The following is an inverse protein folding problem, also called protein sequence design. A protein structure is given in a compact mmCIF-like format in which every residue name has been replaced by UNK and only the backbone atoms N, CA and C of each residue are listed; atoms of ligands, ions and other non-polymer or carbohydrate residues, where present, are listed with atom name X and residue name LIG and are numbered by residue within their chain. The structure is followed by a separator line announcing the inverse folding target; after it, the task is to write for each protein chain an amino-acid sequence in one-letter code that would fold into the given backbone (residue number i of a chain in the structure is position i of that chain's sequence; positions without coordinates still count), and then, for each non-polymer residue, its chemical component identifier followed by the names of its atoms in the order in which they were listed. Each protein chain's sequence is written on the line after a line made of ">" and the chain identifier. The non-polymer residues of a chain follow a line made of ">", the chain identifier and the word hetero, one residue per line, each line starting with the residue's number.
data_IF_738560752744
#
_entry.id   IF_738560752744
#
_cell.length_a   1.000
_cell.length_b   1.000
_cell.length_c   1.000
_cell.angle_alpha   90.00
_cell.angle_beta   90.00
_cell.angle_gamma   90.00
#
_symmetry.space_group_name_H-M   'P 1'
#
loop_
_entity.id
_entity.type
_entity.pdbx_description
1 polymer ?
#
# COMPACT_ATOMS: atom_id res chain seq x y z
N UNK A 1 -17.95 -22.16 -24.41
CA UNK A 1 -17.86 -21.11 -24.27
C UNK A 1 -17.24 -20.54 -23.28
N UNK A 2 -15.45 -20.19 -23.84
CA UNK A 2 -14.66 -19.41 -22.65
C UNK A 2 -15.04 -18.38 -22.80
N UNK A 3 -15.21 -17.94 -21.84
CA UNK A 3 -15.29 -15.98 -21.82
C UNK A 3 -13.72 -15.80 -21.49
N UNK A 4 -13.78 -14.86 -22.85
CA UNK A 4 -12.02 -14.31 -22.90
C UNK A 4 -11.75 -13.59 -21.87
N UNK A 5 -10.96 -13.88 -20.89
CA UNK A 5 -10.28 -12.70 -20.09
C UNK A 5 -10.55 -11.53 -20.45
N UNK A 6 -10.52 -10.38 -19.78
CA UNK A 6 -10.64 -8.63 -19.83
C UNK A 6 -9.90 -9.00 -20.11
N UNK A 7 -9.01 -8.17 -21.60
CA UNK A 7 -8.14 -7.35 -22.29
C UNK A 7 -7.10 -6.30 -20.48
N UNK A 8 -5.65 -6.34 -20.04
CA UNK A 8 -5.48 -5.93 -19.24
C UNK A 8 -5.85 -4.40 -19.30
N UNK A 9 -6.15 -3.82 -18.14
CA UNK A 9 -6.36 -2.34 -18.26
C UNK A 9 -4.70 -1.62 -18.43
N UNK A 10 -4.63 -0.36 -19.57
CA UNK A 10 -3.61 0.16 -19.88
C UNK A 10 -2.86 0.62 -18.28
N UNK A 11 -1.41 0.39 -17.73
CA UNK A 11 -1.05 0.46 -16.48
C UNK A 11 -1.33 1.04 -15.44
N UNK A 12 -1.99 -0.08 -14.71
CA UNK A 12 -2.78 0.15 -13.21
C UNK A 12 -2.51 1.74 -12.96
N UNK A 13 -3.55 2.42 -13.07
CA UNK A 13 -3.98 4.32 -12.78
C UNK A 13 -4.25 3.69 -11.25
N UNK A 14 -3.11 4.44 -10.86
CA UNK A 14 -2.91 4.70 -9.46
C UNK A 14 -4.00 6.36 -9.04
N UNK A 15 -4.44 6.08 -8.10
CA UNK A 15 -5.25 6.97 -7.36
C UNK A 15 -5.00 7.23 -6.18
N UNK A 16 -4.53 8.66 -5.97
CA UNK A 16 -4.39 9.29 -4.68
C UNK A 16 -5.97 9.41 -4.06
N UNK A 17 -5.60 8.68 -2.96
CA UNK A 17 -6.91 8.42 -1.81
C UNK A 17 -7.01 9.83 -1.06
N UNK A 18 -5.97 10.32 -0.13
CA UNK A 18 -5.17 10.89 0.74
C UNK A 18 -4.00 11.23 0.98
N UNK A 19 -4.22 12.95 1.36
CA UNK A 19 -2.67 13.22 1.42
C UNK A 19 -2.54 14.32 2.96
N UNK A 20 -1.62 14.24 3.44
CA UNK A 20 -1.42 14.83 5.10
C UNK A 20 0.26 15.31 5.09
N UNK A 21 0.00 16.24 5.57
CA UNK A 21 1.60 16.45 5.71
C UNK A 21 1.81 16.55 7.07
N UNK A 22 3.43 16.39 7.58
CA UNK A 22 3.55 15.29 9.15
C UNK A 22 5.04 15.03 9.25
N UNK A 23 5.35 15.66 10.17
CA UNK A 23 7.17 16.15 10.20
C UNK A 23 7.64 16.25 8.59
N UNK A 24 7.42 17.69 8.15
CA UNK A 24 7.92 18.24 7.22
C UNK A 24 7.57 17.52 5.62
N UNK A 25 7.81 16.31 5.57
CA UNK A 25 6.86 15.29 4.79
C UNK A 25 5.32 15.09 4.79
N UNK A 26 5.81 13.96 3.55
CA UNK A 26 3.98 13.91 3.44
C UNK A 26 3.55 11.99 3.84
N UNK A 27 2.13 12.16 4.48
CA UNK A 27 1.63 10.98 4.33
C UNK A 27 0.57 10.48 3.48
N UNK A 28 0.97 9.83 2.30
CA UNK A 28 -0.26 9.41 1.22
C UNK A 28 -0.74 8.35 1.54
N UNK A 29 -2.03 8.20 0.93
CA UNK A 29 -2.47 6.80 0.51
C UNK A 29 -3.13 6.94 -0.97
N UNK A 30 -2.81 5.33 -1.28
CA UNK A 30 -3.14 5.16 -2.94
C UNK A 30 -3.95 4.20 -3.02
N UNK A 31 -4.82 4.00 -4.43
CA UNK A 31 -5.53 2.77 -4.42
C UNK A 31 -4.94 2.31 -6.03
N UNK A 32 -4.81 1.20 -6.12
CA UNK A 32 -4.23 1.07 -7.54
C UNK A 32 -4.94 -0.47 -7.67
N UNK A 33 -5.17 -0.90 -9.10
CA UNK A 33 -5.56 -2.36 -9.22
C UNK A 33 -4.20 -3.22 -9.47
N UNK A 34 -4.40 -4.29 -8.78
CA UNK A 34 -3.40 -5.51 -8.27
C UNK A 34 -3.44 -6.26 -9.49
N UNK A 35 -3.17 -6.11 -10.41
CA UNK A 35 -3.12 -7.58 -11.75
C UNK A 35 -2.51 -8.81 -11.10
N UNK A 36 -1.37 -9.04 -10.28
CA UNK A 36 -1.38 -10.09 -9.29
C UNK A 36 -2.52 -10.81 -8.17
N UNK A 37 -3.54 -9.86 -8.00
CA UNK A 37 -4.38 -10.30 -6.89
C UNK A 37 -5.66 -10.17 -7.77
N UNK A 38 -6.01 -9.34 -8.63
CA UNK A 38 -7.16 -9.46 -9.42
C UNK A 38 -7.85 -8.49 -8.73
N UNK A 39 -7.90 -7.89 -8.21
CA UNK A 39 -8.35 -6.73 -7.14
C UNK A 39 -7.84 -5.49 -7.13
N UNK A 40 -8.75 -4.41 -6.81
CA UNK A 40 -8.25 -3.05 -6.15
C UNK A 40 -7.52 -3.15 -4.50
N UNK A 41 -6.34 -2.78 -4.65
CA UNK A 41 -5.04 -2.67 -3.23
C UNK A 41 -5.13 -1.42 -3.06
N UNK A 42 -4.88 -1.41 -2.07
CA UNK A 42 -4.65 0.46 -1.20
C UNK A 42 -3.49 0.17 -0.38
N UNK A 43 -2.55 1.09 -0.59
CA UNK A 43 -1.12 1.18 0.35
C UNK A 43 -1.08 2.76 0.72
N UNK A 44 0.01 3.15 1.96
CA UNK A 44 0.06 4.31 2.51
C UNK A 44 1.82 4.09 2.20
N UNK A 45 2.06 5.34 1.92
CA UNK A 45 3.00 5.88 1.86
C UNK A 45 4.23 7.04 2.48
N UNK A 46 4.92 7.40 3.47
CA UNK A 46 5.10 8.18 4.13
C UNK A 46 6.47 8.88 3.32
N UNK A 47 6.12 9.95 2.42
CA UNK A 47 7.56 10.82 1.53
C UNK A 47 7.93 11.46 2.57
N UNK A 48 9.35 11.89 3.04
CA UNK A 48 10.03 12.40 3.81
C UNK A 48 10.59 14.08 3.49
N UNK A 49 10.56 14.78 3.89
CA UNK A 49 11.19 16.22 3.76
C UNK A 49 12.46 16.11 2.87
N UNK A 50 12.78 16.29 1.76
CA UNK A 50 13.98 16.21 1.04
C UNK A 50 14.23 16.09 -0.11
N UNK A 51 15.23 16.70 -0.54
CA UNK A 51 14.97 17.64 -2.36
C UNK A 51 15.75 16.25 -3.55
N UNK A 52 16.32 15.54 -2.80
CA UNK A 52 16.65 13.82 -3.06
C UNK A 52 15.90 12.93 -3.96
N UNK A 53 16.04 12.93 -5.55
CA UNK A 53 14.89 12.53 -6.20
C UNK A 53 14.50 10.58 -5.97
N UNK A 54 16.11 10.06 -5.46
CA UNK A 54 16.16 8.91 -5.01
C UNK A 54 16.46 8.93 -3.57
N UNK A 55 15.16 8.09 -2.74
CA UNK A 55 15.04 7.97 -1.78
C UNK A 55 15.37 6.47 -1.46
N UNK A 56 16.25 5.81 -0.12
CA UNK A 56 15.68 4.78 0.21
C UNK A 56 14.26 4.13 0.95
N UNK A 57 14.03 3.38 1.02
CA UNK A 57 12.58 2.72 0.89
C UNK A 57 12.62 1.62 2.03
N UNK A 58 11.61 1.54 3.15
CA UNK A 58 11.61 0.47 4.25
C UNK A 58 9.95 0.37 3.77
N UNK A 59 10.22 -0.89 3.47
CA UNK A 59 8.54 -1.43 3.59
C UNK A 59 8.45 -2.37 4.45
N UNK A 60 7.46 -2.09 5.14
CA UNK A 60 6.73 -1.96 6.17
C UNK A 60 5.20 -3.40 6.20
N UNK A 61 5.65 -4.39 6.86
CA UNK A 61 4.37 -5.25 6.45
C UNK A 61 3.55 -5.80 7.23
N UNK A 62 2.39 -5.11 7.86
CA UNK A 62 2.08 -5.19 9.26
C UNK A 62 1.16 -6.54 9.29
N UNK A 63 1.26 -6.96 10.62
CA UNK A 63 0.57 -7.86 11.21
C UNK A 63 -1.09 -8.52 10.67
N UNK A 64 -1.12 -9.97 11.22
CA UNK A 64 -2.72 -10.55 11.08
C UNK A 64 -3.55 -8.65 11.72
N UNK A 65 -4.97 -8.97 10.77
CA UNK A 65 -5.76 -8.27 11.22
C UNK A 65 -5.42 -6.18 10.89
N UNK A 66 -4.52 -6.38 10.75
CA UNK A 66 -4.15 -4.23 10.56
C UNK A 66 -3.85 -3.94 9.21
N UNK A 67 -4.54 -3.04 8.81
CA UNK A 67 -4.74 -2.36 7.52
C UNK A 67 -3.47 -1.39 7.53
N UNK A 68 -3.43 -0.59 6.02
CA UNK A 68 -2.44 0.04 5.92
C UNK A 68 -2.38 1.17 6.83
N UNK A 69 -3.45 2.09 7.41
CA UNK A 69 -3.18 3.25 8.28
C UNK A 69 -2.69 2.97 9.72
N UNK A 70 -3.13 1.57 9.81
CA UNK A 70 -2.57 0.80 11.50
C UNK A 70 -1.33 1.42 11.59
N UNK A 71 -0.30 1.06 10.81
CA UNK A 71 1.32 1.80 10.84
C UNK A 71 1.54 3.10 10.79
N UNK A 72 0.71 3.89 9.93
CA UNK A 72 0.88 5.23 9.72
C UNK A 72 0.58 6.23 10.85
N UNK A 73 -0.48 5.59 11.41
CA UNK A 73 -1.44 6.27 12.67
C UNK A 73 -0.55 6.12 14.02
N UNK A 74 -0.18 4.89 13.62
CA UNK A 74 0.35 4.57 15.16
C UNK A 74 1.77 4.60 15.81
N UNK A 75 2.36 4.19 14.58
CA UNK A 75 4.02 3.26 14.87
C UNK A 75 4.56 4.69 15.10
N UNK A 76 4.50 5.79 14.85
CA UNK A 76 5.12 7.12 14.92
C UNK A 76 6.64 7.06 14.17
N UNK A 77 6.75 6.42 13.10
CA UNK A 77 7.77 5.92 12.19
C UNK A 77 8.07 6.86 11.66
N UNK A 78 7.15 7.56 11.18
CA UNK A 78 7.44 8.58 10.26
C UNK A 78 8.69 10.20 10.63
N UNK A 79 8.28 10.02 12.46
CA UNK A 79 9.56 11.26 12.74
C UNK A 79 10.85 10.81 12.25
N UNK A 80 11.54 9.22 13.02
CA UNK A 80 12.65 8.89 12.64
C UNK A 80 12.63 8.80 10.95
N UNK A 81 11.67 8.29 10.23
CA UNK A 81 12.39 8.10 8.62
C UNK A 81 12.11 9.38 8.05
N UNK A 82 11.58 10.55 8.78
CA UNK A 82 11.97 12.20 8.03
C UNK A 82 13.42 12.31 8.54
N UNK A 83 13.78 12.04 9.79
CA UNK A 83 15.36 12.67 10.56
C UNK A 83 16.47 11.82 9.39
N UNK A 84 15.80 10.54 9.09
CA UNK A 84 16.77 9.63 8.31
C UNK A 84 16.62 9.31 6.88
N UNK A 85 15.95 10.35 6.15
CA UNK A 85 15.71 10.65 4.84
C UNK A 85 15.03 9.22 3.83
N UNK A 86 14.33 8.92 4.78
CA UNK A 86 13.65 7.63 4.46
C UNK A 86 12.36 7.69 4.27
N UNK A 87 11.63 6.71 2.73
CA UNK A 87 10.77 6.64 3.00
C UNK A 87 9.82 5.54 3.53
N UNK A 88 8.79 5.62 3.65
CA UNK A 88 8.39 4.09 4.26
C UNK A 88 7.14 4.09 3.22
N UNK A 89 6.73 2.37 3.31
CA UNK A 89 5.41 2.08 2.44
C UNK A 89 5.02 0.58 2.96
N UNK A 90 3.71 0.84 3.16
CA UNK A 90 2.47 0.24 4.44
C UNK A 90 1.68 -0.07 3.22
N UNK A 91 1.77 -1.65 2.62
CA UNK A 91 0.99 -2.15 1.62
C UNK A 91 -0.09 -2.99 2.71
N UNK A 92 -1.71 -2.70 2.42
CA UNK A 92 -2.33 -3.91 2.80
C UNK A 92 -2.41 -4.82 2.95
N UNK A 93 -2.80 -6.05 3.92
CA UNK A 93 -2.28 -6.91 3.94
C UNK A 93 -2.51 -8.06 3.53
N UNK A 94 -3.52 -8.08 2.89
CA UNK A 94 -4.30 -8.79 1.58
C UNK A 94 -5.83 -8.32 0.82
N UNK A 95 -5.72 -8.84 -0.46
CA UNK A 95 -7.38 -8.58 -1.17
C UNK A 95 -8.18 -7.83 -0.53
N UNK A 96 -8.94 -7.32 -0.46
CA UNK A 96 -9.89 -6.31 0.13
C UNK A 96 -11.55 -6.38 -0.99
N UNK A 97 -13.15 -6.83 -0.81
CA UNK A 97 -14.24 -6.95 -1.49
C UNK A 97 -13.89 -7.96 -2.88
N UNK A 98 -13.19 -8.95 -2.72
CA UNK A 98 -13.73 -10.15 -3.52
C UNK A 98 -14.60 -10.80 -3.43
N UNK A 99 -15.31 -10.54 -2.43
CA UNK A 99 -17.10 -11.44 -1.67
C UNK A 99 -16.49 -13.21 -1.89
N UNK A 100 -15.78 -13.41 -1.33
CA UNK A 100 -15.62 -14.89 -1.77
C UNK A 100 -16.32 -15.65 -0.38
N UNK A 101 -17.17 -16.38 -0.71
CA UNK A 101 -17.72 -17.31 0.58
C UNK A 101 -16.64 -17.72 1.61
N UNK A 102 -16.44 -17.97 2.41
CA UNK A 102 -15.86 -17.90 3.64
C UNK A 102 -14.54 -17.25 3.89
N UNK A 103 -14.35 -15.49 3.54
CA UNK A 103 -13.27 -15.01 3.51
C UNK A 103 -13.03 -14.42 4.64
N UNK A 104 -14.31 -14.62 5.15
CA UNK A 104 -14.41 -13.62 6.51
C UNK A 104 -14.91 -14.77 7.92
N UNK A 105 -14.74 -16.03 7.30
CA UNK A 105 -15.43 -16.59 8.51
C UNK A 105 -14.46 -17.28 9.68
N UNK A 106 -12.74 -16.98 8.89
CA UNK A 106 -11.84 -17.16 10.07
C UNK A 106 -10.91 -15.41 10.21
N UNK A 107 -9.76 -15.59 11.14
CA UNK A 107 -9.43 -14.04 11.31
C UNK A 107 -7.66 -15.19 10.98
N UNK A 108 -7.49 -16.11 10.41
CA UNK A 108 -6.27 -16.96 9.98
C UNK A 108 -6.26 -17.89 8.80
N UNK A 109 -7.51 -17.21 8.14
CA UNK A 109 -7.59 -18.35 6.75
C UNK A 109 -8.11 -17.03 5.95
N UNK A 110 -7.41 -16.06 4.74
CA UNK A 110 -8.36 -15.13 3.96
C UNK A 110 -7.66 -13.55 4.46
N UNK A 111 -8.16 -12.90 4.41
CA UNK A 111 -7.97 -11.47 4.34
C UNK A 111 -6.97 -11.27 5.76
N UNK A 112 -6.07 -10.97 5.11
CA UNK A 112 -4.73 -10.97 6.30
C UNK A 112 -3.31 -11.18 5.78
N UNK A 113 -3.52 -11.75 4.38
CA UNK A 113 -2.05 -12.47 4.54
C UNK A 113 -1.30 -11.80 3.08
N UNK A 114 0.10 -11.52 3.63
CA UNK A 114 1.03 -10.83 2.88
C UNK A 114 1.56 -11.23 1.54
N UNK A 115 1.16 -10.47 0.27
CA UNK A 115 1.21 -10.76 -0.74
C UNK A 115 2.17 -9.65 -1.30
N UNK A 116 3.33 -9.77 -1.33
CA UNK A 116 5.03 -8.82 -2.31
C UNK A 116 4.07 -8.67 -3.30
N UNK A 117 4.18 -7.29 -4.23
CA UNK A 117 4.82 -7.34 -5.75
C UNK A 117 5.11 -5.36 -5.99
N UNK A 118 6.43 -5.68 -6.33
CA UNK A 118 7.26 -3.98 -6.10
C UNK A 118 6.32 -2.83 -6.42
N UNK A 119 6.05 -1.97 -5.72
CA UNK A 119 5.02 -0.70 -5.94
C UNK A 119 6.85 -0.05 -6.62
N UNK A 120 6.26 0.54 -7.73
CA UNK A 120 7.45 1.63 -8.20
C UNK A 120 7.12 3.05 -7.56
N UNK A 121 7.86 3.64 -6.74
CA UNK A 121 7.41 4.64 -5.66
C UNK A 121 8.37 6.21 -6.46
N UNK A 122 9.01 5.70 -7.37
CA UNK A 122 9.96 6.86 -8.60
C UNK A 122 8.77 8.15 -8.96
N UNK A 123 7.61 7.70 -9.27
CA UNK A 123 6.86 8.76 -9.61
C UNK A 123 5.53 9.21 -8.52
N UNK A 124 5.99 9.31 -7.32
CA UNK A 124 5.23 9.99 -5.97
C UNK A 124 5.79 11.10 -5.89
N UNK A 125 6.73 11.45 -6.43
CA UNK A 125 7.45 12.84 -6.46
C UNK A 125 6.32 14.11 -6.16
#
# INVERSE_FOLDING_TARGET
>A
MAAAAPSPPPVAALEQMSRTKMFGGHNLRFRHHSATLGCPMTFSVFLPPSPASDLPVLYWLSGLTCNDENFVTKAGAQRAAAAHGIALVAPDTSPRGLNIEGEADSWDFGVGLSTLKTVNISSLQ
#
